data_IF_143272237545
#
_entry.id   IF_143272237545
#
_cell.length_a   1.000
_cell.length_b   1.000
_cell.length_c   1.000
_cell.angle_alpha   90.00
_cell.angle_beta   90.00
_cell.angle_gamma   90.00
#
_symmetry.space_group_name_H-M   'P 1'
#
loop_
_entity.id
_entity.type
_entity.pdbx_description
1 polymer ?
#
# COMPACT_ATOMS: atom_id res chain seq x y z
N UNK A 1 51.84 0.58 -6.71
CA UNK A 1 51.20 1.73 -6.27
C UNK A 1 49.31 1.52 -6.17
N UNK A 2 48.80 -0.05 -5.34
CA UNK A 2 47.65 -0.01 -5.97
C UNK A 2 46.73 0.19 -4.54
N UNK A 3 45.80 1.25 -4.78
CA UNK A 3 44.71 1.65 -4.18
C UNK A 3 43.69 0.85 -4.18
N UNK A 4 43.76 0.20 -2.62
CA UNK A 4 42.45 -0.74 -2.29
C UNK A 4 41.41 0.19 -2.18
N UNK A 5 40.31 -0.35 -2.54
CA UNK A 5 39.36 0.90 -2.57
C UNK A 5 38.29 0.20 -1.15
N UNK A 6 37.90 0.89 -0.62
CA UNK A 6 37.65 0.24 0.93
C UNK A 6 36.19 -0.22 0.52
N UNK A 7 35.54 -1.15 1.01
CA UNK A 7 34.71 -2.00 0.78
C UNK A 7 33.43 -1.42 1.92
N UNK A 8 32.22 -0.77 1.39
CA UNK A 8 31.17 -0.86 2.50
C UNK A 8 30.62 -1.18 2.62
N UNK A 9 30.74 -1.89 4.15
CA UNK A 9 29.69 -2.38 4.97
C UNK A 9 28.10 -2.81 4.88
N UNK A 10 27.67 -3.18 4.15
CA UNK A 10 25.71 -2.95 4.14
C UNK A 10 25.35 -3.63 5.85
N UNK A 11 24.65 -2.73 6.29
CA UNK A 11 23.82 -1.81 7.37
C UNK A 11 22.81 -2.90 7.10
N UNK A 12 22.54 -4.26 7.66
CA UNK A 12 21.75 -4.95 7.82
C UNK A 12 20.80 -4.39 9.31
N UNK A 13 19.84 -3.07 8.52
CA UNK A 13 19.06 -2.43 9.71
C UNK A 13 17.56 -3.49 9.41
N UNK A 14 17.99 -4.62 10.60
CA UNK A 14 16.72 -5.13 11.76
C UNK A 14 16.54 -4.34 12.26
N UNK A 15 15.63 -3.69 12.31
CA UNK A 15 15.05 -3.33 13.49
C UNK A 15 13.48 -3.05 13.79
N UNK A 16 12.55 -4.44 14.33
CA UNK A 16 11.24 -3.51 14.68
C UNK A 16 10.78 -3.03 15.25
N UNK A 17 10.64 -1.66 14.77
CA UNK A 17 10.24 -1.01 16.38
C UNK A 17 8.83 -0.99 16.19
N UNK A 18 8.42 -0.99 17.00
CA UNK A 18 6.87 -1.00 17.64
C UNK A 18 6.33 0.90 17.78
N UNK A 19 5.15 0.87 16.20
CA UNK A 19 5.15 2.50 16.52
C UNK A 19 4.02 2.94 17.32
N UNK A 20 4.67 4.39 18.20
CA UNK A 20 4.13 4.97 18.82
C UNK A 20 2.33 5.19 18.76
N UNK A 21 1.57 5.32 19.62
CA UNK A 21 0.36 5.74 19.39
C UNK A 21 0.10 6.62 18.99
N UNK A 22 0.51 7.79 18.55
CA UNK A 22 0.88 8.37 17.51
C UNK A 22 1.17 8.79 16.04
N UNK A 23 1.84 7.27 16.07
CA UNK A 23 2.30 6.57 15.02
C UNK A 23 1.26 5.31 14.24
N UNK A 24 0.23 4.97 15.48
CA UNK A 24 -0.67 4.20 15.21
C UNK A 24 -1.75 4.75 14.26
N UNK A 25 -1.75 4.36 12.79
CA UNK A 25 -2.52 4.71 12.10
C UNK A 25 -4.12 4.30 11.96
N UNK A 26 -5.15 4.81 12.13
CA UNK A 26 -6.52 4.73 12.74
C UNK A 26 -7.07 4.02 11.57
N UNK A 27 -7.54 2.74 11.91
CA UNK A 27 -8.06 1.41 10.73
C UNK A 27 -10.06 2.74 10.29
N UNK A 28 -9.96 2.91 9.19
CA UNK A 28 -11.20 3.79 9.11
C UNK A 28 -12.14 3.08 8.54
N UNK A 29 -11.84 1.68 7.91
CA UNK A 29 -12.60 1.16 6.89
C UNK A 29 -11.69 -0.43 6.34
N UNK A 30 -12.29 -1.54 5.56
CA UNK A 30 -11.86 -2.81 5.12
C UNK A 30 -12.23 -2.52 3.81
N UNK A 31 -11.15 -3.22 2.43
CA UNK A 31 -11.67 -3.57 1.29
C UNK A 31 -11.33 -4.69 0.92
N UNK A 32 -12.22 -5.58 0.77
CA UNK A 32 -11.77 -7.33 0.12
C UNK A 32 -10.50 -7.39 1.23
N UNK A 33 -10.34 -7.48 2.49
CA UNK A 33 -9.32 -7.58 3.44
C UNK A 33 -7.92 -6.67 3.25
N UNK A 34 -7.93 -5.68 2.76
CA UNK A 34 -6.75 -4.20 3.15
C UNK A 34 -7.36 -3.16 3.91
N UNK A 35 -7.00 -2.98 5.12
CA UNK A 35 -7.43 -2.39 6.22
C UNK A 35 -6.89 -0.65 5.57
N UNK A 36 -7.48 -0.14 5.82
CA UNK A 36 -7.56 1.51 5.03
C UNK A 36 -7.40 2.30 6.51
N UNK A 37 -6.38 2.93 6.32
CA UNK A 37 -5.88 4.00 7.02
C UNK A 37 -6.45 5.35 7.21
N UNK A 38 -6.74 6.18 8.11
CA UNK A 38 -7.36 7.44 8.01
C UNK A 38 -6.32 8.18 7.53
N UNK A 39 -6.77 9.07 6.69
CA UNK A 39 -6.11 10.01 5.60
C UNK A 39 -7.18 11.35 5.48
N UNK A 40 -5.79 12.83 5.48
CA UNK A 40 -6.64 13.88 5.11
C UNK A 40 -7.76 14.00 3.39
N UNK A 41 -7.43 13.13 2.57
CA UNK A 41 -7.96 12.75 1.04
C UNK A 41 -9.50 11.71 1.44
N UNK A 42 -9.57 10.72 2.63
CA UNK A 42 -10.72 10.48 2.54
C UNK A 42 -12.25 10.96 3.31
N UNK A 43 -12.78 11.41 2.16
CA UNK A 43 -14.16 12.12 2.09
C UNK A 43 -15.27 11.34 2.95
N UNK A 44 -16.00 11.20 3.48
CA UNK A 44 -17.15 11.13 3.97
C UNK A 44 -17.52 10.00 3.43
N UNK A 45 -17.75 10.74 1.94
CA UNK A 45 -18.71 10.31 0.36
C UNK A 45 -17.85 8.64 0.14
N UNK A 46 -16.02 9.02 0.27
CA UNK A 46 -14.95 7.75 -0.40
C UNK A 46 -15.03 6.83 0.86
N UNK A 47 -15.58 7.33 2.34
CA UNK A 47 -15.38 6.05 3.56
C UNK A 47 -16.45 5.50 3.01
N UNK A 48 -17.58 5.86 2.64
CA UNK A 48 -18.92 5.30 2.10
C UNK A 48 -18.84 4.10 1.30
N UNK A 49 -17.97 4.06 0.69
CA UNK A 49 -18.15 3.86 -1.07
C UNK A 49 -17.17 2.27 -0.50
N UNK A 50 -15.56 3.13 0.20
CA UNK A 50 -14.75 1.70 0.49
C UNK A 50 -16.13 0.99 1.59
N UNK A 51 -16.64 1.30 2.54
CA UNK A 51 -17.47 0.07 3.20
C UNK A 51 -18.33 -0.51 2.13
N UNK A 52 -18.49 -0.24 1.66
CA UNK A 52 -19.87 -0.45 0.33
C UNK A 52 -19.64 -1.42 -0.36
N UNK A 53 -17.76 -1.48 -0.47
CA UNK A 53 -17.34 -2.21 -1.71
C UNK A 53 -17.13 -1.77 -2.67
N UNK A 54 -18.01 -0.33 -3.43
CA UNK A 54 -18.35 0.23 -4.50
C UNK A 54 -16.86 1.39 -4.36
N UNK A 55 -15.99 1.14 -3.88
CA UNK A 55 -14.84 2.28 -3.97
C UNK A 55 -13.95 1.68 -5.02
N UNK A 56 -13.54 2.34 -6.36
CA UNK A 56 -13.26 1.44 -7.74
C UNK A 56 -13.19 0.64 -8.14
N UNK A 57 -14.41 -0.17 -7.91
CA UNK A 57 -14.69 -1.55 -7.92
C UNK A 57 -14.50 -1.90 -9.39
N UNK A 58 -14.68 -1.32 -10.61
CA UNK A 58 -14.37 -1.35 -12.19
C UNK A 58 -13.10 -1.90 -12.09
N UNK A 59 -11.98 -0.61 -11.46
CA UNK A 59 -10.51 -1.07 -11.91
C UNK A 59 -10.34 -1.95 -11.38
N UNK A 60 -10.61 -2.18 -9.86
CA UNK A 60 -10.16 -3.65 -8.82
C UNK A 60 -10.51 -5.10 -9.73
N UNK A 61 -11.46 -5.32 -10.00
CA UNK A 61 -12.28 -6.11 -10.65
C UNK A 61 -11.80 -6.47 -12.41
N UNK A 62 -11.42 -5.08 -13.06
CA UNK A 62 -10.60 -5.47 -14.18
C UNK A 62 -8.83 -5.86 -13.97
N UNK A 63 -8.64 -5.68 -12.88
CA UNK A 63 -6.86 -5.95 -12.60
C UNK A 63 -7.16 -7.16 -11.89
N UNK A 64 -7.73 -7.78 -10.81
CA UNK A 64 -7.97 -8.86 -10.99
C UNK A 64 -8.31 -10.35 -11.61
N UNK A 65 -8.72 -9.70 -12.67
CA UNK A 65 -9.14 -10.75 -13.94
C UNK A 65 -7.49 -10.42 -14.65
N UNK A 66 -7.42 -9.79 -15.09
CA UNK A 66 -6.12 -9.61 -16.01
C UNK A 66 -4.68 -9.59 -15.39
N UNK A 67 -4.47 -9.56 -14.32
CA UNK A 67 -3.14 -9.42 -13.83
C UNK A 67 -2.57 -11.03 -13.46
N UNK A 68 -1.26 -11.34 -13.86
CA UNK A 68 -0.55 -12.58 -13.59
C UNK A 68 0.44 -12.66 -12.78
N UNK A 69 0.57 -14.07 -12.13
CA UNK A 69 1.58 -14.02 -11.41
C UNK A 69 3.53 -14.00 -12.54
N UNK A 70 3.88 -13.08 -11.82
CA UNK A 70 5.15 -12.38 -12.51
C UNK A 70 4.79 -11.22 -13.61
N UNK A 71 3.67 -10.78 -13.49
CA UNK A 71 3.47 -9.33 -13.86
C UNK A 71 4.47 -8.24 -12.89
N UNK A 72 4.62 -7.11 -13.59
CA UNK A 72 5.38 -5.94 -13.12
C UNK A 72 4.18 -4.94 -13.54
N UNK A 73 3.88 -4.44 -12.36
CA UNK A 73 2.67 -3.50 -12.12
C UNK A 73 3.03 -1.98 -11.50
N UNK A 74 2.95 -0.66 -11.87
CA UNK A 74 3.24 0.35 -11.52
C UNK A 74 1.51 1.29 -11.20
N UNK A 75 1.21 1.40 -10.24
CA UNK A 75 0.25 2.28 -10.00
C UNK A 75 0.26 3.93 -10.26
N UNK A 76 0.04 4.77 -10.94
CA UNK A 76 0.61 6.01 -11.91
C UNK A 76 -1.25 6.62 -10.33
N UNK A 77 -1.05 7.70 -9.73
CA UNK A 77 -1.67 8.67 -9.27
C UNK A 77 -2.42 7.50 -7.97
N UNK A 78 -1.83 6.63 -7.37
CA UNK A 78 -2.48 6.30 -6.11
C UNK A 78 -3.14 6.54 -5.27
N UNK A 79 -3.25 7.84 -4.96
CA UNK A 79 -3.80 8.75 -3.25
C UNK A 79 -3.53 7.89 -2.79
N UNK A 80 -4.93 7.54 -2.14
CA UNK A 80 -4.90 6.21 -0.86
C UNK A 80 -4.07 5.16 -0.84
N UNK A 81 -3.43 4.61 -1.97
CA UNK A 81 -3.38 3.24 -2.39
C UNK A 81 -3.81 1.98 -2.18
N UNK A 82 -5.39 2.20 -2.21
CA UNK A 82 -6.11 1.08 -1.87
C UNK A 82 -6.36 -0.19 -3.01
N UNK A 83 -6.24 0.77 -4.00
CA UNK A 83 -6.58 -0.41 -5.33
C UNK A 83 -5.20 -0.85 -5.81
N UNK A 84 -3.88 -0.82 -5.59
CA UNK A 84 -2.79 -1.56 -5.63
C UNK A 84 -2.44 -2.41 -4.81
N UNK A 85 -2.78 -1.78 -3.68
CA UNK A 85 -2.92 -2.63 -2.10
C UNK A 85 -3.49 -3.93 -1.91
N UNK A 86 -4.92 -3.98 -2.84
CA UNK A 86 -6.13 -5.12 -3.33
C UNK A 86 -5.79 -6.04 -4.04
N UNK A 87 -5.03 -5.52 -5.37
CA UNK A 87 -4.62 -5.92 -6.08
C UNK A 87 -2.94 -7.20 -6.01
N UNK A 88 -2.11 -6.55 -4.92
CA UNK A 88 -1.05 -7.28 -4.62
C UNK A 88 -1.05 -8.24 -3.86
N UNK A 89 -2.55 -8.73 -3.10
CA UNK A 89 -2.91 -10.18 -2.40
C UNK A 89 -2.25 -11.40 -2.85
#
# INVERSE_FOLDING_TARGET
>A
MDAEIPKQKEAVMTTTQKLTKAEQQNVVATLQGVEVLEGPHLLPVILRSIKTGDYEKPEIEFGLANIKPGDRIMEMGTGAGIVGSVLLK
#
